data_IF_578861576514
#
_entry.id   IF_578861576514
#
_cell.length_a   1.000
_cell.length_b   1.000
_cell.length_c   1.000
_cell.angle_alpha   90.00
_cell.angle_beta   90.00
_cell.angle_gamma   90.00
#
_symmetry.space_group_name_H-M   'P 1'
#
loop_
_entity.id
_entity.type
_entity.pdbx_description
1 polymer ?
#
# COMPACT_ATOMS: atom_id res chain seq x y z
N UNK A 1 -18.71 16.34 23.63
CA UNK A 1 -18.11 15.51 22.67
C UNK A 1 -16.76 15.91 22.28
N UNK A 2 -16.74 16.68 21.70
CA UNK A 2 -14.88 17.84 21.92
C UNK A 2 -14.30 17.47 23.20
N UNK A 3 -14.64 17.60 24.07
CA UNK A 3 -14.28 17.38 25.71
C UNK A 3 -13.55 16.34 25.38
N UNK A 4 -14.05 15.13 25.14
CA UNK A 4 -13.80 13.84 24.82
C UNK A 4 -12.29 13.49 23.91
N UNK A 5 -12.67 14.08 22.86
CA UNK A 5 -12.07 14.25 21.77
C UNK A 5 -10.72 14.31 22.50
N UNK A 6 -10.15 15.47 23.27
CA UNK A 6 -8.89 16.24 23.19
C UNK A 6 -8.87 14.91 24.30
N UNK A 7 -9.36 14.78 25.59
CA UNK A 7 -8.79 14.10 26.31
C UNK A 7 -8.09 13.13 26.36
N UNK A 8 -8.82 12.24 24.93
CA UNK A 8 -8.31 11.14 24.20
C UNK A 8 -7.00 11.93 23.22
N UNK A 9 -7.00 13.07 22.43
CA UNK A 9 -5.70 13.54 21.92
C UNK A 9 -4.24 13.61 22.84
N UNK A 10 -4.76 14.18 24.13
CA UNK A 10 -3.73 14.53 25.11
C UNK A 10 -3.00 13.59 25.49
N UNK A 11 -4.30 12.49 25.77
CA UNK A 11 -3.48 10.79 26.29
C UNK A 11 -2.83 10.09 25.08
N UNK A 12 -3.23 10.28 24.40
CA UNK A 12 -2.41 9.92 22.74
C UNK A 12 -0.64 10.18 22.74
N UNK A 13 -0.29 11.65 23.13
CA UNK A 13 0.84 12.45 23.85
C UNK A 13 1.54 12.10 24.23
N UNK A 14 1.11 11.60 25.80
CA UNK A 14 1.47 11.34 26.68
C UNK A 14 2.00 9.41 26.99
N UNK A 15 3.18 9.56 26.67
CA UNK A 15 3.88 7.98 27.04
C UNK A 15 3.28 7.15 28.02
N UNK A 16 3.19 7.94 28.96
CA UNK A 16 2.38 6.83 29.90
C UNK A 16 0.83 6.43 30.12
N UNK A 17 0.30 7.07 29.55
CA UNK A 17 -1.36 7.01 28.97
C UNK A 17 -1.61 6.27 27.41
N UNK A 18 -0.76 6.64 26.46
CA UNK A 18 -1.25 6.48 25.76
C UNK A 18 -1.72 4.76 24.82
N UNK A 19 -0.67 3.93 25.58
CA UNK A 19 -1.24 2.17 25.51
C UNK A 19 -2.85 2.37 26.25
N UNK A 20 -2.85 3.11 27.28
CA UNK A 20 -4.63 2.84 27.39
C UNK A 20 -5.39 4.08 26.34
N UNK A 21 -5.34 5.01 26.03
CA UNK A 21 -5.62 6.00 24.68
C UNK A 21 -5.94 4.93 23.69
N UNK A 22 -4.87 4.38 23.09
CA UNK A 22 -5.01 3.25 21.86
C UNK A 22 -5.88 2.16 22.37
N UNK A 23 -6.17 1.90 23.27
CA UNK A 23 -7.17 0.45 23.81
C UNK A 23 -8.90 1.54 23.77
N UNK A 24 -8.47 2.16 24.21
CA UNK A 24 -10.12 2.94 23.97
C UNK A 24 -10.47 3.28 22.84
N UNK A 25 -9.62 3.93 21.55
CA UNK A 25 -10.23 4.00 20.49
C UNK A 25 -10.08 2.93 19.67
N UNK A 26 -8.91 1.40 19.66
CA UNK A 26 -8.90 0.74 19.26
C UNK A 26 -10.36 -0.09 19.57
N UNK A 27 -11.02 0.04 20.25
CA UNK A 27 -12.59 -0.17 20.83
C UNK A 27 -13.57 0.63 20.44
N UNK A 28 -12.91 1.72 20.39
CA UNK A 28 -14.07 2.40 19.63
C UNK A 28 -14.15 2.65 17.56
N UNK A 29 -13.63 2.14 17.69
CA UNK A 29 -12.68 1.96 15.87
C UNK A 29 -14.06 0.45 15.32
N UNK A 30 -14.20 -0.13 15.72
CA UNK A 30 -14.87 -1.37 15.74
C UNK A 30 -16.20 -1.07 15.39
N UNK A 31 -16.97 0.17 15.45
CA UNK A 31 -18.34 0.21 15.46
C UNK A 31 -18.36 1.18 14.78
N UNK A 32 -19.30 1.56 13.66
CA UNK A 32 -19.68 2.47 12.53
C UNK A 32 -20.25 3.71 13.67
N UNK A 33 -20.90 3.47 13.82
CA UNK A 33 -21.13 5.14 14.89
C UNK A 33 -20.24 5.41 15.58
N UNK A 34 -19.74 4.99 16.55
CA UNK A 34 -18.17 5.37 16.89
C UNK A 34 -17.47 6.05 16.00
N UNK A 35 -16.95 5.59 14.93
CA UNK A 35 -16.16 6.01 13.68
C UNK A 35 -16.44 7.54 13.29
N UNK A 36 -17.73 7.59 13.36
CA UNK A 36 -17.72 8.92 13.33
C UNK A 36 -17.22 10.11 13.86
N UNK A 37 -17.23 9.65 15.31
CA UNK A 37 -16.74 10.87 16.54
C UNK A 37 -15.21 11.18 15.94
N UNK A 38 -14.91 10.47 15.24
CA UNK A 38 -12.88 10.61 14.38
C UNK A 38 -13.33 11.23 12.80
N UNK A 39 -14.42 11.50 12.64
CA UNK A 39 -14.38 12.01 11.25
C UNK A 39 -14.25 13.43 11.35
N UNK A 40 -13.97 14.42 12.37
CA UNK A 40 -13.99 15.71 11.94
C UNK A 40 -12.27 15.85 12.84
N UNK A 41 -11.84 15.00 13.42
CA UNK A 41 -10.60 15.21 14.28
C UNK A 41 -9.06 14.43 13.65
N UNK A 42 -8.71 15.90 12.57
CA UNK A 42 -7.07 15.32 11.95
C UNK A 42 -6.61 15.25 13.09
N UNK A 43 -6.11 15.88 14.22
CA UNK A 43 -5.07 15.89 15.10
C UNK A 43 -5.13 14.26 15.91
N UNK A 44 -6.09 13.85 16.19
CA UNK A 44 -5.93 12.34 16.36
C UNK A 44 -5.83 11.59 15.13
N UNK A 45 -5.88 11.49 13.90
CA UNK A 45 -5.59 10.93 12.86
C UNK A 45 -3.88 11.15 12.54
N UNK A 46 -3.41 12.16 12.83
CA UNK A 46 -1.99 12.77 12.91
C UNK A 46 -1.35 11.81 13.41
N UNK A 47 -1.83 11.81 14.82
CA UNK A 47 -1.04 11.04 16.35
C UNK A 47 -1.13 9.49 15.89
N UNK A 48 -2.36 8.81 15.47
CA UNK A 48 -2.27 7.53 14.90
C UNK A 48 -1.47 7.13 13.26
N UNK A 49 -1.28 7.88 12.87
CA UNK A 49 0.01 7.88 11.31
C UNK A 49 1.05 8.00 12.29
N UNK A 50 1.53 8.49 13.13
CA UNK A 50 2.62 8.94 13.55
C UNK A 50 2.96 7.72 14.61
N UNK A 51 2.02 6.99 15.34
CA UNK A 51 2.28 6.04 16.20
C UNK A 51 2.49 4.80 15.55
N UNK A 52 2.18 4.88 14.47
CA UNK A 52 2.07 3.30 13.60
C UNK A 52 3.34 2.99 12.97
N UNK A 53 4.19 4.09 13.01
CA UNK A 53 5.89 3.26 12.93
C UNK A 53 6.89 3.13 14.14
N UNK A 54 6.19 3.57 15.54
CA UNK A 54 6.90 3.32 16.64
C UNK A 54 6.45 1.69 17.04
N UNK A 55 7.88 1.51 17.33
CA UNK A 55 7.60 -0.27 17.50
C UNK A 55 6.69 -0.76 18.57
N UNK A 56 6.78 0.32 19.44
CA UNK A 56 5.59 -0.42 20.65
C UNK A 56 3.98 0.05 20.36
N UNK A 57 3.74 1.22 19.79
CA UNK A 57 2.39 0.93 19.91
C UNK A 57 2.20 0.56 17.79
N UNK A 58 2.75 0.63 16.99
CA UNK A 58 2.51 0.28 15.65
C UNK A 58 1.53 -0.83 15.42
N UNK A 59 1.45 -1.86 16.11
CA UNK A 59 0.40 -2.82 15.53
C UNK A 59 -0.86 -2.13 16.19
N UNK A 60 -0.82 -1.56 17.28
CA UNK A 60 -2.43 -0.85 17.80
C UNK A 60 -2.60 0.15 16.50
N UNK A 61 -1.71 1.02 16.84
CA UNK A 61 -2.24 1.87 15.49
C UNK A 61 -2.57 1.69 14.26
N UNK A 62 -1.74 0.67 13.22
CA UNK A 62 -2.36 0.47 12.25
C UNK A 62 -3.83 -0.07 12.14
N UNK A 63 -4.08 -1.51 13.75
CA UNK A 63 -5.59 -1.80 13.45
C UNK A 63 -6.27 -1.13 13.83
N UNK A 64 -6.09 0.00 14.19
CA UNK A 64 -7.40 1.67 14.30
C UNK A 64 -7.49 2.34 12.91
N UNK A 65 -6.41 2.36 12.33
CA UNK A 65 -6.25 3.26 11.38
C UNK A 65 -7.03 1.68 9.88
N UNK A 66 -6.82 0.74 10.44
CA UNK A 66 -7.50 -0.23 8.76
C UNK A 66 -8.92 -0.26 9.57
N UNK A 67 -9.20 0.40 11.12
CA UNK A 67 -10.91 -0.06 10.83
C UNK A 67 -11.65 1.13 10.72
N UNK A 68 -10.48 2.40 10.33
CA UNK A 68 -10.70 3.82 9.97
C UNK A 68 -10.77 3.63 8.60
N UNK A 69 -10.42 2.93 7.32
CA UNK A 69 -10.14 2.74 6.50
C UNK A 69 -11.79 2.08 5.65
N UNK A 70 -12.45 1.54 6.83
CA UNK A 70 -13.36 1.21 6.21
C UNK A 70 -14.64 2.27 5.94
N UNK A 71 -14.56 3.78 6.18
CA UNK A 71 -15.25 5.03 6.41
C UNK A 71 -14.57 5.97 5.33
N UNK A 72 -15.17 6.15 4.14
CA UNK A 72 -14.46 6.68 3.37
C UNK A 72 -13.99 8.57 3.40
N UNK A 73 -14.54 8.96 4.12
CA UNK A 73 -14.60 10.37 4.65
C UNK A 73 -13.07 10.03 5.62
N UNK A 74 -13.01 9.41 6.14
CA UNK A 74 -11.81 8.92 7.41
C UNK A 74 -10.57 8.46 6.41
N UNK A 75 -10.57 7.58 5.23
CA UNK A 75 -10.32 6.97 4.29
C UNK A 75 -9.33 8.57 3.37
N UNK A 76 -10.31 9.47 3.08
CA UNK A 76 -9.91 10.47 2.38
C UNK A 76 -8.63 11.78 3.28
N UNK A 77 -8.88 11.63 4.63
CA UNK A 77 -8.49 12.29 5.63
C UNK A 77 -6.93 12.15 5.44
N UNK A 78 -6.84 10.54 5.58
CA UNK A 78 -5.90 9.66 6.04
C UNK A 78 -4.29 9.33 4.71
N UNK A 79 -5.39 10.29 3.56
CA UNK A 79 -4.81 10.21 2.19
C UNK A 79 -4.44 11.52 1.78
N UNK A 80 -5.18 12.43 2.73
CA UNK A 80 -4.68 13.68 2.54
C UNK A 80 -3.32 14.61 3.40
N UNK A 81 -3.54 13.53 4.74
CA UNK A 81 -2.46 14.01 5.38
C UNK A 81 -1.21 12.99 5.53
N UNK A 82 -1.10 12.20 4.08
CA UNK A 82 0.02 11.59 3.62
C UNK A 82 0.51 10.18 4.10
N UNK A 83 -0.62 9.39 4.57
CA UNK A 83 -0.33 8.59 5.32
C UNK A 83 1.03 6.69 4.35
N UNK A 84 0.58 7.59 3.03
CA UNK A 84 0.81 6.21 2.18
C UNK A 84 2.44 6.38 2.20
N UNK A 85 3.33 7.72 2.10
CA UNK A 85 4.39 7.90 2.62
C UNK A 85 4.99 7.11 3.59
N UNK A 86 4.01 7.64 4.93
CA UNK A 86 4.42 6.68 6.00
C UNK A 86 4.77 5.34 6.15
N UNK A 87 3.44 4.80 5.58
CA UNK A 87 3.43 3.21 5.48
C UNK A 87 4.43 2.68 4.33
N UNK A 88 4.66 3.44 3.28
CA UNK A 88 5.26 2.87 2.01
C UNK A 88 7.13 2.92 2.53
N UNK A 89 7.08 4.34 3.72
CA UNK A 89 8.73 4.13 4.00
C UNK A 89 8.90 3.14 5.57
N UNK A 90 8.11 2.71 6.16
CA UNK A 90 7.94 1.38 7.02
C UNK A 90 8.24 0.58 6.32
N UNK A 91 8.08 0.14 4.84
CA UNK A 91 8.11 -1.17 4.49
C UNK A 91 9.39 -1.28 3.58
N UNK A 92 9.82 -0.03 3.43
CA UNK A 92 11.37 0.18 2.59
C UNK A 92 12.28 -0.40 3.94
N UNK A 93 12.29 0.22 5.08
CA UNK A 93 12.87 -0.19 6.15
C UNK A 93 12.95 -1.38 6.96
N UNK A 94 11.76 -2.41 6.56
CA UNK A 94 11.28 -3.65 6.74
C UNK A 94 11.58 -4.58 6.00
N UNK A 95 11.60 -4.49 4.86
CA UNK A 95 11.78 -5.17 3.49
C UNK A 95 12.93 -4.36 3.07
N UNK A 96 14.19 -4.94 3.61
CA UNK A 96 15.28 -4.39 2.31
C UNK A 96 15.99 -5.21 1.25
N UNK A 97 16.21 -4.80 0.34
CA UNK A 97 16.89 -5.77 -0.74
C UNK A 97 18.01 -6.18 -0.14
N UNK A 98 18.33 -7.59 -0.02
CA UNK A 98 19.24 -8.15 0.39
C UNK A 98 20.44 -7.49 -0.75
N UNK A 99 21.75 -7.00 -0.04
CA UNK A 99 22.68 -6.29 -0.77
C UNK A 99 22.65 -4.88 -1.71
N UNK A 100 22.16 -3.63 -0.77
CA UNK A 100 21.82 -2.68 -1.31
C UNK A 100 22.54 -1.49 -0.26
N UNK A 101 23.80 -1.44 -0.80
CA UNK A 101 24.59 0.07 0.35
C UNK A 101 23.70 0.74 0.14
N UNK A 102 23.78 1.34 1.20
CA UNK A 102 22.97 2.77 1.92
C UNK A 102 22.40 3.90 0.64
N UNK A 103 22.44 3.88 -0.76
CA UNK A 103 22.40 5.02 -1.51
C UNK A 103 21.26 4.11 -3.12
N UNK A 104 20.65 3.37 -2.44
CA UNK A 104 19.74 3.58 -3.60
C UNK A 104 18.18 4.46 -3.18
N UNK A 105 19.05 5.65 -3.89
CA UNK A 105 17.58 6.57 -4.46
C UNK A 105 16.87 5.91 -5.78
N UNK A 106 16.01 5.13 -5.68
CA UNK A 106 14.98 5.03 -6.57
C UNK A 106 15.12 3.91 -7.27
N UNK A 107 14.58 3.10 -7.75
CA UNK A 107 13.70 2.65 -8.94
C UNK A 107 14.35 1.07 -8.98
N UNK A 108 13.59 0.20 -8.61
CA UNK A 108 13.62 -1.17 -9.45
C UNK A 108 12.53 -2.49 -9.73
N UNK A 109 12.17 -2.24 -11.06
CA UNK A 109 12.10 -3.15 -11.52
C UNK A 109 12.99 -4.07 -11.92
N UNK A 110 13.34 -5.15 -11.88
CA UNK A 110 14.24 -5.89 -12.58
C UNK A 110 16.10 -5.62 -12.08
N UNK A 111 16.60 -6.00 -11.41
CA UNK A 111 17.32 -6.18 -10.87
C UNK A 111 18.02 -7.43 -10.24
N UNK A 112 18.53 -8.51 -10.10
CA UNK A 112 18.46 -9.14 -9.36
C UNK A 112 18.28 -9.29 -7.55
N UNK A 113 17.98 -8.57 -7.11
CA UNK A 113 18.09 -8.56 -5.72
C UNK A 113 17.13 -8.70 -4.53
N UNK A 114 17.42 -9.52 -4.13
CA UNK A 114 16.72 -10.39 -3.37
C UNK A 114 15.83 -9.50 -2.13
N UNK A 115 14.81 -9.91 -1.58
CA UNK A 115 14.09 -8.57 -0.44
C UNK A 115 14.39 -9.84 0.84
N UNK A 116 15.24 -9.30 1.80
CA UNK A 116 15.20 -9.99 3.53
C UNK A 116 14.30 -9.22 4.27
N UNK A 117 13.78 -10.04 4.89
CA UNK A 117 12.76 -9.95 5.75
C UNK A 117 13.93 -9.79 6.94
N UNK A 118 14.03 -8.43 7.73
CA UNK A 118 14.57 -8.53 9.02
C UNK A 118 14.45 -8.90 10.29
N UNK A 119 14.47 -9.89 10.22
CA UNK A 119 14.57 -10.92 11.76
C UNK A 119 13.08 -11.30 12.09
N UNK A 120 12.59 -11.91 13.22
CA UNK A 120 11.73 -12.67 13.78
C UNK A 120 10.87 -11.76 14.70
N UNK A 121 10.74 -10.99 14.89
CA UNK A 121 9.93 -10.00 15.28
C UNK A 121 8.05 -9.71 15.20
N UNK A 122 7.34 -9.97 15.56
CA UNK A 122 6.00 -9.67 14.93
C UNK A 122 5.94 -8.70 13.13
N UNK A 123 6.35 -8.90 12.61
CA UNK A 123 6.81 -7.86 11.33
C UNK A 123 4.68 -7.15 11.13
N UNK A 124 4.73 -5.89 11.17
CA UNK A 124 3.22 -5.04 10.73
C UNK A 124 3.12 -5.09 9.38
N UNK A 125 4.23 -5.60 8.16
CA UNK A 125 4.00 -5.80 6.80
C UNK A 125 2.60 -6.11 7.13
N UNK A 126 2.29 -6.96 6.96
CA UNK A 126 0.74 -7.46 6.66
C UNK A 126 -0.55 -6.35 6.93
N UNK A 127 -0.16 -5.98 8.06
CA UNK A 127 -1.42 -4.99 8.45
C UNK A 127 -0.96 -3.73 7.68
N UNK A 128 0.14 -3.26 7.23
CA UNK A 128 0.41 -2.06 6.07
C UNK A 128 -0.05 -2.49 5.16
N UNK A 129 0.50 -3.68 4.72
CA UNK A 129 -0.30 -3.91 2.88
C UNK A 129 -2.09 -4.22 3.20
N UNK A 130 -2.26 -4.29 4.26
CA UNK A 130 -3.95 -4.27 4.02
C UNK A 130 -4.26 -3.41 4.32
N UNK A 131 -3.91 -2.11 5.27
CA UNK A 131 -4.50 -0.77 5.19
C UNK A 131 -4.15 -0.18 3.71
N UNK A 132 -2.82 -0.48 2.83
CA UNK A 132 -3.09 0.02 1.86
C UNK A 132 -4.10 -0.40 0.69
N UNK A 133 -3.70 -1.19 1.12
CA UNK A 133 -4.46 -2.13 -0.30
C UNK A 133 -6.58 -1.43 0.17
N UNK A 134 -6.54 -1.60 0.99
CA UNK A 134 -8.28 -0.93 1.76
C UNK A 134 -8.00 0.70 0.83
N UNK A 135 -6.88 1.22 1.21
CA UNK A 135 -7.53 3.03 0.80
C UNK A 135 -6.93 3.40 -0.88
N UNK A 136 -6.69 2.39 -1.63
CA UNK A 136 -6.37 1.99 -2.81
C UNK A 136 -7.73 1.36 -3.26
N UNK A 137 -8.93 1.24 -2.50
CA UNK A 137 -10.35 0.51 -3.43
C UNK A 137 -10.82 1.70 -3.39
N UNK A 138 -10.38 3.02 -3.14
CA UNK A 138 -10.73 4.57 -3.21
C UNK A 138 -9.93 5.19 -4.31
N UNK A 139 -10.95 5.60 -5.87
CA UNK A 139 -10.83 6.32 -6.53
C UNK A 139 -9.65 7.75 -5.72
N UNK A 140 -9.79 8.19 -5.21
CA UNK A 140 -8.72 9.38 -4.53
C UNK A 140 -7.74 9.09 -4.19
N UNK A 141 -7.59 7.24 -3.46
CA UNK A 141 -6.80 6.60 -2.64
C UNK A 141 -5.38 6.48 -3.86
N UNK A 142 -6.12 5.70 -4.61
CA UNK A 142 -5.43 5.26 -6.14
C UNK A 142 -4.40 6.35 -6.68
N UNK A 143 -5.25 7.65 -6.66
CA UNK A 143 -4.81 8.54 -7.50
C UNK A 143 -3.42 9.19 -6.63
N UNK A 144 -3.55 9.08 -4.82
CA UNK A 144 -2.40 9.94 -4.17
C UNK A 144 -1.62 8.79 -4.39
N UNK A 145 -1.64 7.64 -4.14
CA UNK A 145 -0.44 6.87 -4.70
C UNK A 145 0.40 6.58 -5.50
N UNK A 146 -0.75 6.55 -7.08
CA UNK A 146 0.07 6.54 -7.70
C UNK A 146 1.03 7.95 -8.35
N UNK A 147 0.63 8.76 -7.87
CA UNK A 147 1.54 10.06 -7.67
C UNK A 147 2.07 10.27 -6.54
N UNK A 148 2.74 9.67 -5.64
CA UNK A 148 3.34 10.18 -4.35
C UNK A 148 4.28 10.86 -4.43
N UNK A 149 4.86 10.70 -5.75
CA UNK A 149 5.85 11.73 -6.13
C UNK A 149 5.46 12.42 -6.78
N UNK A 150 6.01 13.84 -6.31
CA UNK A 150 6.23 15.39 -7.34
C UNK A 150 6.94 15.06 -8.56
N UNK A 151 7.99 14.37 -8.66
CA UNK A 151 9.19 13.79 -9.64
C UNK A 151 8.02 12.99 -11.19
N UNK A 152 7.89 13.68 -12.08
CA UNK A 152 7.22 12.83 -13.14
C UNK A 152 7.63 11.49 -13.38
N UNK A 153 8.89 11.47 -13.26
CA UNK A 153 9.94 10.33 -13.57
C UNK A 153 9.61 9.02 -12.60
N UNK A 154 9.10 9.79 -11.37
CA UNK A 154 8.78 8.62 -10.13
C UNK A 154 7.21 8.48 -10.09
N UNK A 155 6.78 8.81 -10.85
CA UNK A 155 5.29 8.66 -11.30
C UNK A 155 5.05 6.76 -10.84
N UNK A 156 4.22 6.57 -10.29
CA UNK A 156 4.10 5.11 -10.33
C UNK A 156 4.81 4.08 -8.95
N UNK A 157 6.04 5.05 -9.20
CA UNK A 157 7.31 4.47 -8.09
C UNK A 157 7.03 2.92 -6.79
N UNK A 158 5.57 3.63 -5.45
CA UNK A 158 5.10 2.77 -5.10
C UNK A 158 4.58 1.60 -5.37
N UNK A 159 3.99 1.83 -6.70
CA UNK A 159 2.85 0.83 -7.40
C UNK A 159 4.26 -0.59 -8.03
N UNK A 160 5.21 -0.18 -8.75
CA UNK A 160 6.24 -0.62 -9.01
C UNK A 160 6.83 -1.45 -7.67
N UNK A 161 7.59 -0.88 -6.89
CA UNK A 161 8.32 -1.70 -5.73
C UNK A 161 7.22 -2.55 -5.32
N UNK A 162 5.91 -2.18 -5.07
CA UNK A 162 4.94 -3.61 -4.45
C UNK A 162 4.94 -4.39 -5.62
N UNK A 163 4.91 -4.64 -6.52
CA UNK A 163 4.94 -5.47 -7.70
C UNK A 163 6.08 -6.03 -7.74
N UNK A 164 7.07 -5.80 -7.49
CA UNK A 164 8.40 -6.44 -7.19
C UNK A 164 8.20 -7.22 -6.04
N UNK A 165 8.11 -6.64 -4.57
CA UNK A 165 7.95 -6.98 -3.01
C UNK A 165 6.79 -8.46 -3.64
N UNK A 166 5.47 -8.08 -4.00
CA UNK A 166 4.96 -9.34 -4.57
C UNK A 166 5.26 -10.59 -4.88
N UNK A 167 5.97 -9.91 -6.28
CA UNK A 167 6.33 -11.09 -7.11
C UNK A 167 7.53 -12.24 -6.36
N UNK A 168 8.47 -11.12 -5.59
CA UNK A 168 9.47 -11.50 -5.01
C UNK A 168 8.75 -12.50 -3.49
N UNK A 169 8.09 -12.28 -2.68
CA UNK A 169 7.29 -12.47 -1.79
C UNK A 169 6.30 -13.49 -2.38
N UNK A 170 6.19 -14.58 -3.84
CA UNK A 170 5.09 -14.80 -4.23
C UNK A 170 4.03 -15.33 -3.63
N UNK A 171 5.05 -16.71 -2.90
CA UNK A 171 4.45 -17.58 -1.88
C UNK A 171 3.87 -17.38 -0.24
N UNK A 172 4.29 -16.37 -0.56
CA UNK A 172 3.54 -15.42 1.25
C UNK A 172 2.27 -15.09 0.71
N UNK A 173 1.15 -15.61 2.02
CA UNK A 173 0.02 -14.94 2.18
C UNK A 173 0.12 -13.54 2.97
N UNK A 174 0.95 -13.00 2.91
CA UNK A 174 0.97 -11.63 3.57
C UNK A 174 0.65 -10.75 1.94
N UNK A 175 1.47 -11.22 1.01
CA UNK A 175 1.18 -10.30 0.08
C UNK A 175 0.25 -10.74 -1.29
N UNK A 176 -0.99 -11.85 -0.26
CA UNK A 176 -2.26 -11.64 -0.95
C UNK A 176 -2.82 -10.15 -1.26
N UNK A 177 -2.34 -9.31 0.02
CA UNK A 177 -2.73 -7.53 0.01
C UNK A 177 -1.88 -6.89 -0.73
N UNK A 178 -0.58 -7.37 -1.14
CA UNK A 178 -0.03 -6.75 -2.09
C UNK A 178 -0.63 -7.15 -3.73
N UNK A 179 -1.00 -7.87 -3.89
CA UNK A 179 -1.93 -8.33 -5.32
C UNK A 179 -2.84 -7.24 -5.04
N UNK A 180 -3.91 -7.60 -4.39
CA UNK A 180 -5.19 -6.36 -4.19
C UNK A 180 -4.88 -4.94 -4.26
N UNK A 181 -3.26 -4.45 -3.90
CA UNK A 181 -2.96 -3.05 -4.14
C UNK A 181 -2.88 -3.11 -6.14
N UNK A 182 -2.05 -3.93 -5.97
CA UNK A 182 -1.95 -4.14 -7.85
C UNK A 182 -3.27 -3.85 -8.97
N UNK A 183 -3.97 -4.97 -8.42
CA UNK A 183 -5.42 -4.71 -8.92
C UNK A 183 -6.29 -3.80 -9.18
N UNK A 184 -5.92 -3.11 -8.14
CA UNK A 184 -6.77 -1.73 -7.66
C UNK A 184 -6.05 -0.71 -8.31
N UNK A 185 -5.16 -0.45 -8.33
CA UNK A 185 -4.06 0.61 -8.67
C UNK A 185 -4.13 0.88 -10.45
N UNK A 186 -4.34 -0.42 -11.05
CA UNK A 186 -4.45 -0.72 -12.57
C UNK A 186 -5.87 -0.81 -13.16
N UNK A 187 -6.56 -0.51 -12.20
CA UNK A 187 -8.28 -0.28 -12.82
C UNK A 187 -8.30 1.19 -13.73
N UNK A 188 -7.29 2.29 -12.72
CA UNK A 188 -7.71 3.60 -12.99
C UNK A 188 -6.12 4.43 -13.59
N UNK A 189 -4.87 3.77 -13.44
CA UNK A 189 -3.89 3.54 -14.27
C UNK A 189 -4.03 4.26 -15.61
N UNK A 190 -5.02 3.82 -16.26
CA UNK A 190 -5.15 4.19 -17.89
C UNK A 190 -5.96 5.37 -17.86
N UNK A 191 -7.20 5.61 -17.59
CA UNK A 191 -8.27 6.91 -17.09
C UNK A 191 -7.73 7.72 -16.52
N UNK A 192 -6.53 7.92 -15.64
CA UNK A 192 -6.44 9.16 -14.88
C UNK A 192 -5.33 9.73 -15.37
N UNK A 193 -4.37 9.09 -15.96
CA UNK A 193 -3.27 9.53 -16.49
C UNK A 193 -2.48 9.36 -17.91
N UNK A 194 -2.75 9.88 -18.97
CA UNK A 194 -1.90 9.71 -20.34
C UNK A 194 -0.48 9.26 -19.94
N UNK A 195 -0.09 10.27 -18.83
CA UNK A 195 1.69 9.82 -18.37
C UNK A 195 1.99 9.33 -17.36
N UNK A 196 0.95 8.43 -16.76
CA UNK A 196 1.75 7.14 -15.89
C UNK A 196 1.60 5.70 -16.84
N UNK A 197 0.43 5.90 -17.93
CA UNK A 197 0.26 4.76 -18.43
C UNK A 197 1.48 4.88 -18.95
N UNK A 198 2.62 4.91 -19.82
CA UNK A 198 3.76 4.81 -20.49
C UNK A 198 4.49 4.34 -19.36
N UNK A 199 5.05 4.68 -17.87
CA UNK A 199 6.05 3.82 -17.27
C UNK A 199 4.98 2.41 -16.39
N UNK A 200 3.68 2.03 -16.62
CA UNK A 200 2.94 0.82 -16.01
C UNK A 200 2.52 -0.32 -17.04
N UNK A 201 2.85 0.50 -18.18
CA UNK A 201 2.87 -0.37 -19.41
C UNK A 201 4.74 -0.76 -20.52
N UNK A 202 5.16 -0.58 -19.35
CA UNK A 202 6.70 -1.39 -19.61
C UNK A 202 6.91 -3.05 -19.65
N UNK A 203 7.51 -3.51 -20.17
CA UNK A 203 8.24 -4.82 -20.01
C UNK A 203 8.36 -5.16 -18.78
N UNK A 204 9.08 -4.16 -17.99
CA UNK A 204 9.70 -4.24 -16.83
C UNK A 204 8.84 -4.64 -15.80
N UNK A 205 7.45 -3.87 -15.83
CA UNK A 205 6.37 -4.23 -15.17
C UNK A 205 5.20 -5.16 -15.53
N UNK A 206 5.28 -5.38 -16.72
CA UNK A 206 4.59 -7.21 -17.26
C UNK A 206 5.08 -8.05 -17.18
N UNK A 207 6.39 -8.26 -16.93
CA UNK A 207 7.36 -9.40 -16.78
C UNK A 207 7.20 -10.35 -15.24
N UNK A 208 7.15 -9.42 -14.35
CA UNK A 208 6.54 -10.21 -13.09
C UNK A 208 5.81 -10.34 -13.03
N UNK A 209 4.66 -9.29 -13.74
CA UNK A 209 3.34 -9.78 -12.90
C UNK A 209 3.09 -10.83 -13.90
N UNK A 210 3.47 -11.36 -15.46
CA UNK A 210 3.31 -12.91 -15.83
C UNK A 210 4.05 -13.51 -15.17
N UNK A 211 5.07 -14.03 -14.47
CA UNK A 211 5.88 -14.51 -13.57
C UNK A 211 4.70 -15.22 -12.49
N UNK A 212 4.11 -13.94 -12.00
CA UNK A 212 3.64 -14.30 -11.24
C UNK A 212 1.88 -15.17 -11.72
N UNK A 213 1.36 -14.96 -12.30
CA UNK A 213 0.11 -15.37 -13.11
C UNK A 213 0.31 -17.06 -13.49
N UNK A 214 1.89 -17.63 -13.79
CA UNK A 214 1.97 -18.51 -14.18
C UNK A 214 3.16 -19.35 -13.13
N UNK A 215 3.29 -18.66 -12.25
CA UNK A 215 4.12 -19.24 -11.04
C UNK A 215 3.39 -19.10 -9.30
N UNK A 216 2.37 -18.47 -9.32
CA UNK A 216 1.73 -18.76 -8.17
C UNK A 216 0.82 -20.07 -8.78
N UNK A 217 1.12 -21.57 -7.77
CA UNK A 217 0.23 -22.44 -8.21
C UNK A 217 -0.61 -22.51 -6.56
N UNK A 218 0.08 -22.05 -5.42
CA UNK A 218 -0.27 -22.37 -3.96
C UNK A 218 -1.72 -21.28 -3.55
N UNK A 219 -1.76 -20.19 -4.37
CA UNK A 219 -2.97 -18.89 -4.37
C UNK A 219 -3.68 -18.92 -5.20
N UNK A 220 -5.07 -19.50 -5.15
CA UNK A 220 -5.73 -19.47 -6.90
C UNK A 220 -6.47 -17.79 -6.68
N UNK A 221 -6.49 -17.33 -5.20
CA UNK A 221 -7.23 -16.00 -5.48
C UNK A 221 -6.38 -14.86 -5.59
N UNK A 222 -5.12 -14.87 -5.02
CA UNK A 222 -3.95 -14.02 -5.69
C UNK A 222 -3.79 -13.87 -6.89
N UNK A 223 -3.59 -15.25 -7.77
CA UNK A 223 -3.41 -15.54 -9.05
C UNK A 223 -4.51 -14.54 -9.61
N UNK A 224 -5.73 -15.00 -9.62
CA UNK A 224 -7.14 -14.30 -10.00
C UNK A 224 -6.60 -12.60 -9.89
N UNK A 225 -6.35 -12.67 -8.74
CA UNK A 225 -6.11 -10.72 -8.83
C UNK A 225 -5.02 -10.13 -9.82
N UNK A 226 -4.02 -10.87 -9.89
CA UNK A 226 -2.58 -10.61 -10.45
C UNK A 226 -3.33 -10.57 -12.25
N UNK A 227 -4.32 -11.29 -12.45
CA UNK A 227 -4.56 -12.11 -14.03
C UNK A 227 -5.79 -10.46 -13.97
N UNK A 228 -6.36 -9.78 -12.99
CA UNK A 228 -7.13 -8.71 -13.08
C UNK A 228 -6.62 -7.53 -13.38
N UNK A 229 -5.31 -7.54 -12.68
CA UNK A 229 -4.26 -6.55 -12.85
C UNK A 229 -3.78 -6.05 -14.20
N UNK A 230 -3.36 -7.27 -14.87
CA UNK A 230 -2.90 -7.55 -16.08
C UNK A 230 -3.94 -6.88 -16.78
N UNK A 231 -5.22 -7.58 -17.17
CA UNK A 231 -6.51 -7.28 -17.93
C UNK A 231 -6.68 -6.08 -18.08
N UNK A 232 -6.60 -5.28 -16.36
CA UNK A 232 -6.70 -3.49 -16.41
C UNK A 232 -6.14 -2.63 -17.49
N UNK A 233 -4.86 -3.52 -17.11
CA UNK A 233 -3.71 -2.84 -17.85
C UNK A 233 -3.63 -2.86 -19.34
N UNK A 234 -4.19 -4.05 -19.73
CA UNK A 234 -4.35 -4.83 -20.60
C UNK A 234 -5.61 -3.96 -21.83
N UNK A 235 -6.32 -3.21 -20.81
CA UNK A 235 -7.54 -3.02 -21.71
C UNK A 235 -7.68 -1.20 -22.27
N UNK A 236 -7.54 -0.77 -23.66
CA UNK A 236 -7.70 0.00 -24.36
C UNK A 236 -5.83 0.42 -24.89
N UNK A 237 -5.78 -1.44 -25.51
CA UNK A 237 -4.36 -0.95 -25.83
C UNK A 237 -4.19 -1.65 -27.60
N UNK A 238 -4.32 -0.77 -28.38
CA UNK A 238 -4.32 -1.32 -29.63
C UNK A 238 -2.86 -1.09 -30.31
N UNK A 239 -2.04 -0.15 -29.49
CA UNK A 239 -0.74 -0.01 -29.81
C UNK A 239 0.65 -1.09 -29.10
N UNK A 240 -0.02 -1.84 -27.71
CA UNK A 240 1.17 -2.70 -27.33
C UNK A 240 1.02 -4.29 -27.60
N UNK A 241 -0.20 -4.50 -28.27
CA UNK A 241 -0.59 -5.85 -28.68
C UNK A 241 0.27 -5.95 -29.75
N UNK A 242 0.96 -5.28 -30.61
CA UNK A 242 2.21 -5.25 -31.73
C UNK A 242 3.43 -5.38 -30.99
N UNK A 243 4.13 -4.83 -30.20
CA UNK A 243 4.74 -4.82 -28.74
C UNK A 243 5.15 -6.57 -28.52
N UNK A 244 3.94 -6.43 -27.96
CA UNK A 244 4.11 -8.13 -27.16
C UNK A 244 3.98 -9.10 -28.32
N UNK A 245 3.63 -9.35 -29.24
CA UNK A 245 3.86 -10.28 -30.19
C UNK A 245 4.88 -9.81 -30.94
N UNK A 246 5.87 -8.78 -31.06
CA UNK A 246 6.93 -8.88 -31.41
C UNK A 246 8.14 -8.92 -30.87
N UNK A 247 7.66 -9.67 -29.37
CA UNK A 247 8.64 -9.82 -28.27
C UNK A 247 8.75 -11.44 -27.26
N UNK A 248 8.17 -12.16 -28.48
CA UNK A 248 8.62 -13.20 -27.95
C UNK A 248 7.50 -14.10 -26.61
N UNK A 249 6.99 -13.11 -25.72
CA UNK A 249 6.45 -13.72 -24.68
C UNK A 249 5.05 -14.37 -24.78
N UNK A 250 4.45 -14.44 -25.83
CA UNK A 250 3.30 -15.07 -26.03
C UNK A 250 3.32 -15.89 -27.37
N UNK A 251 4.47 -16.66 -27.93
CA UNK A 251 5.09 -17.99 -28.63
C UNK A 251 4.61 -18.82 -28.42
#
# INVERSE_FOLDING_TARGET
MEEHLKIIEDSLKQTESQEEALKIVLSLSTDAESLTLFSSSKAILQLLIDLSTEDRTANTALQILINFSQNEALSSMMVKTGIFNVLFEYLKTHLKPDQADEKAEIGYVATENMYEVRSATKSNIPLVLMLISNLTTYTFGRVKFLNASENPALKTFMLENIIGMTTFFKDSEFFNFGANIITNCTIDALKVHADAKAPLCTLQVFTPLFDMMTSIKKSPVKRLKITEGVKNLMFNHSTHLKELKESDVLS
#
